data_IF_582690499244
#
_entry.id   IF_582690499244
#
_cell.length_a   1.000
_cell.length_b   1.000
_cell.length_c   1.000
_cell.angle_alpha   90.00
_cell.angle_beta   90.00
_cell.angle_gamma   90.00
#
_symmetry.space_group_name_H-M   'P 1'
#
loop_
_entity.id
_entity.type
_entity.pdbx_description
1 polymer ?
#
# COMPACT_ATOMS: atom_id res chain seq x y z
N UNK A 1 14.81 14.24 35.75
CA UNK A 1 13.76 14.23 34.67
C UNK A 1 13.66 12.92 33.90
N UNK A 2 12.83 12.47 34.25
CA UNK A 2 12.43 10.77 33.30
C UNK A 2 11.93 11.42 31.75
N UNK A 3 12.77 10.82 31.05
CA UNK A 3 12.00 10.87 29.40
C UNK A 3 11.37 10.39 29.62
N UNK A 4 9.72 10.86 29.18
CA UNK A 4 8.78 10.37 28.65
C UNK A 4 9.31 10.39 27.37
N UNK A 5 9.56 9.26 26.86
CA UNK A 5 9.49 8.99 25.04
C UNK A 5 8.31 9.54 24.58
N UNK A 6 8.15 11.04 23.79
CA UNK A 6 6.59 10.92 23.07
C UNK A 6 6.74 9.55 22.31
N UNK A 7 5.35 9.65 21.93
CA UNK A 7 4.80 8.58 21.35
C UNK A 7 4.96 8.56 19.71
N UNK A 8 6.48 9.23 19.26
CA UNK A 8 6.84 9.33 18.14
C UNK A 8 6.27 8.00 17.04
N UNK A 9 5.28 8.09 16.17
CA UNK A 9 4.81 7.20 15.38
C UNK A 9 5.62 6.15 14.65
N UNK A 10 6.93 6.69 14.55
CA UNK A 10 8.19 5.47 14.14
C UNK A 10 8.51 4.75 14.88
N UNK A 11 8.21 3.99 15.72
CA UNK A 11 8.29 3.18 16.91
C UNK A 11 7.72 2.25 16.84
N UNK A 12 6.63 2.05 16.22
CA UNK A 12 6.13 0.70 16.79
C UNK A 12 6.39 -0.43 16.02
N UNK A 13 6.94 -0.35 14.72
CA UNK A 13 7.85 -1.41 13.74
C UNK A 13 8.55 -2.09 14.74
N UNK A 14 9.46 -1.33 15.53
CA UNK A 14 10.34 -1.97 16.49
C UNK A 14 10.00 -3.35 17.28
N UNK A 15 8.86 -2.68 18.37
CA UNK A 15 8.10 -3.10 19.10
C UNK A 15 6.93 -4.34 18.46
N UNK A 16 6.80 -4.12 17.17
CA UNK A 16 6.58 -5.62 16.66
C UNK A 16 6.69 -6.23 16.23
N UNK A 17 8.17 -6.14 15.69
CA UNK A 17 8.74 -7.02 15.49
C UNK A 17 9.19 -7.85 16.29
N UNK A 18 9.45 -7.70 17.70
CA UNK A 18 9.70 -8.49 18.82
C UNK A 18 8.31 -9.58 18.80
N UNK A 19 7.44 -8.33 19.18
CA UNK A 19 5.84 -9.01 19.24
C UNK A 19 5.70 -10.30 18.26
N UNK A 20 5.68 -9.82 16.99
CA UNK A 20 5.51 -10.76 16.05
C UNK A 20 6.15 -12.46 16.20
N UNK A 21 7.66 -12.05 16.28
CA UNK A 21 8.72 -13.19 16.52
C UNK A 21 8.22 -14.27 18.16
N UNK A 22 7.40 -13.38 18.88
CA UNK A 22 6.32 -13.85 20.35
C UNK A 22 5.66 -14.36 19.50
N UNK A 23 4.90 -13.98 19.01
CA UNK A 23 3.26 -14.64 18.21
C UNK A 23 3.61 -16.29 17.32
N UNK A 24 4.74 -15.76 16.60
CA UNK A 24 5.25 -17.10 15.66
C UNK A 24 5.43 -18.02 16.67
N UNK A 25 6.31 -17.95 17.73
CA UNK A 25 7.38 -19.15 18.37
C UNK A 25 5.71 -19.56 19.53
N UNK A 26 4.95 -18.63 19.77
CA UNK A 26 3.73 -19.07 20.71
C UNK A 26 2.05 -18.73 20.11
N UNK A 27 1.97 -19.31 18.89
CA UNK A 27 1.43 -19.18 17.84
C UNK A 27 -0.36 -19.72 18.57
N UNK A 28 -0.21 -21.07 19.40
CA UNK A 28 -1.12 -21.86 20.16
C UNK A 28 -1.95 -21.43 20.87
N UNK A 29 -1.26 -20.04 21.18
CA UNK A 29 -2.17 -18.72 22.43
C UNK A 29 -2.76 -17.47 21.50
N UNK A 30 -2.76 -18.15 20.17
CA UNK A 30 -3.49 -16.44 19.15
C UNK A 30 -5.22 -16.72 19.44
N UNK A 31 -5.53 -15.53 19.59
CA UNK A 31 -6.99 -15.37 20.01
C UNK A 31 -8.10 -15.19 18.99
N UNK A 32 -9.14 -15.60 18.85
CA UNK A 32 -10.12 -14.54 17.91
C UNK A 32 -9.91 -13.20 17.30
N UNK A 33 -10.13 -12.83 18.60
CA UNK A 33 -9.84 -11.11 18.20
C UNK A 33 -8.21 -10.85 17.75
N UNK A 34 -7.88 -11.38 18.01
CA UNK A 34 -6.09 -11.18 17.75
C UNK A 34 -5.50 -11.59 16.50
N UNK A 35 -6.28 -12.89 15.57
CA UNK A 35 -6.52 -13.09 14.50
C UNK A 35 -7.50 -11.92 13.67
N UNK A 36 -8.12 -11.24 14.00
CA UNK A 36 -9.33 -10.34 13.63
C UNK A 36 -8.46 -9.19 13.39
N UNK A 37 -7.23 -8.73 14.20
CA UNK A 37 -6.68 -7.57 14.38
C UNK A 37 -5.22 -7.66 13.02
N UNK A 38 -4.88 -8.96 13.05
CA UNK A 38 -4.25 -9.28 11.87
C UNK A 38 -4.65 -9.34 10.73
N UNK A 39 -5.77 -9.66 10.52
CA UNK A 39 -6.99 -10.11 9.19
C UNK A 39 -7.39 -7.95 8.60
N UNK A 40 -7.13 -7.10 9.95
CA UNK A 40 -7.72 -5.83 9.41
C UNK A 40 -6.47 -5.09 8.93
N UNK A 41 -5.42 -5.51 9.64
CA UNK A 41 -3.83 -5.02 9.10
C UNK A 41 -3.53 -5.60 7.58
N UNK A 42 -3.83 -6.73 7.40
CA UNK A 42 -3.68 -7.45 6.21
C UNK A 42 -4.63 -6.62 5.10
N UNK A 43 -5.83 -6.89 5.43
CA UNK A 43 -6.87 -5.53 4.42
C UNK A 43 -6.49 -4.10 4.22
N UNK A 44 -5.33 -3.69 5.07
CA UNK A 44 -5.11 -1.89 4.89
C UNK A 44 -3.91 -2.02 4.03
N UNK A 45 -2.71 -2.76 4.30
CA UNK A 45 -2.01 -3.54 3.48
C UNK A 45 -1.99 -3.81 2.07
N UNK A 46 -3.34 -4.21 1.80
CA UNK A 46 -3.86 -4.73 0.44
C UNK A 46 -4.27 -3.36 -0.31
N UNK A 47 -4.97 -2.61 0.22
CA UNK A 47 -5.61 -1.32 -0.24
C UNK A 47 -4.36 -0.32 -0.33
N UNK A 48 -3.45 -0.24 0.28
CA UNK A 48 -1.96 0.70 -0.02
C UNK A 48 -1.36 0.46 -1.00
N UNK A 49 -1.52 -0.74 -1.52
CA UNK A 49 -1.18 -1.21 -3.10
C UNK A 49 -1.70 -0.40 -4.03
N UNK A 50 -2.70 -0.44 -4.26
CA UNK A 50 -4.19 0.26 -4.55
C UNK A 50 -3.85 1.83 -4.89
N UNK A 51 -3.56 2.32 -3.69
CA UNK A 51 -3.89 3.59 -2.74
C UNK A 51 -2.13 4.15 -3.73
N UNK A 52 -1.11 3.17 -4.03
CA UNK A 52 -0.23 3.79 -4.25
C UNK A 52 -0.40 3.45 -6.25
N UNK A 53 -0.93 2.73 -6.36
CA UNK A 53 -0.80 2.31 -7.58
C UNK A 53 -1.76 3.46 -8.36
N UNK A 54 -2.96 4.28 -7.91
CA UNK A 54 -3.55 5.09 -7.99
C UNK A 54 -3.00 6.82 -7.87
N UNK A 55 -2.31 6.57 -6.61
CA UNK A 55 -1.20 7.79 -6.48
C UNK A 55 -0.02 7.82 -7.52
N UNK A 56 0.00 7.27 -8.19
CA UNK A 56 0.98 7.44 -9.10
C UNK A 56 0.48 7.33 -10.83
N UNK A 57 -0.41 6.40 -10.67
CA UNK A 57 -1.32 7.16 -12.13
C UNK A 57 -1.54 9.10 -12.48
N UNK A 58 -2.29 9.29 -11.20
CA UNK A 58 -2.20 10.99 -11.23
C UNK A 58 -1.43 11.33 -11.14
N UNK A 59 -0.15 11.24 -9.81
CA UNK A 59 1.04 12.19 -9.90
C UNK A 59 1.84 12.15 -11.43
N UNK A 60 2.13 11.13 -11.97
CA UNK A 60 2.62 10.95 -13.27
C UNK A 60 1.78 11.65 -14.76
N UNK A 61 0.71 11.44 -14.41
CA UNK A 61 -0.06 12.28 -15.75
C UNK A 61 -0.24 13.68 -15.73
N UNK A 62 -0.22 14.41 -14.44
CA UNK A 62 0.40 15.83 -14.13
C UNK A 62 1.41 16.46 -14.86
N UNK A 63 2.25 15.47 -14.76
CA UNK A 63 3.10 15.99 -15.84
C UNK A 63 3.44 15.29 -16.92
N UNK A 64 2.50 14.79 -17.62
CA UNK A 64 2.69 13.86 -19.05
C UNK A 64 2.16 14.76 -19.89
N UNK A 65 2.78 14.75 -21.54
CA UNK A 65 2.59 15.48 -22.62
C UNK A 65 1.18 14.95 -23.51
N UNK A 66 0.47 15.67 -24.17
CA UNK A 66 -0.63 15.02 -24.60
C UNK A 66 -0.47 13.67 -25.66
N UNK A 67 0.71 13.81 -25.74
CA UNK A 67 1.31 12.71 -27.57
C UNK A 67 1.26 11.39 -26.21
N UNK A 68 1.58 11.56 -24.56
CA UNK A 68 2.47 10.87 -24.01
C UNK A 68 0.67 10.04 -23.06
N UNK A 69 -0.22 10.71 -23.20
CA UNK A 69 -1.60 10.54 -22.83
C UNK A 69 -2.17 9.85 -24.33
N UNK A 70 -2.63 10.52 -25.00
CA UNK A 70 -2.84 9.60 -26.48
C UNK A 70 -1.70 8.31 -26.97
N UNK A 71 -0.76 7.93 -26.31
CA UNK A 71 -0.34 6.48 -26.20
C UNK A 71 -0.64 5.94 -25.26
N UNK A 72 -1.54 6.13 -24.26
CA UNK A 72 -2.10 5.30 -23.73
C UNK A 72 -3.93 5.25 -24.25
N UNK A 73 -4.21 6.02 -25.11
CA UNK A 73 -5.53 6.12 -25.61
C UNK A 73 -5.89 5.69 -26.80
N UNK A 74 -4.56 5.92 -27.74
CA UNK A 74 -5.03 6.09 -29.07
C UNK A 74 -4.84 4.67 -29.21
N UNK A 75 -5.78 3.74 -29.97
CA UNK A 75 -5.50 2.29 -30.87
C UNK A 75 -4.45 2.05 -31.43
N UNK A 76 -4.11 3.23 -32.04
CA UNK A 76 -2.92 3.14 -33.28
C UNK A 76 -1.82 2.95 -32.49
N UNK A 77 -1.26 3.32 -31.26
CA UNK A 77 -0.36 3.04 -30.15
C UNK A 77 -0.69 1.90 -29.31
N UNK A 78 -1.93 1.44 -28.83
CA UNK A 78 -2.05 0.27 -28.20
C UNK A 78 -2.12 -0.95 -29.36
N UNK A 79 -2.53 -0.49 -30.34
CA UNK A 79 -2.23 -1.69 -31.42
C UNK A 79 -1.13 -2.31 -31.88
N UNK A 80 0.01 -1.39 -31.61
CA UNK A 80 1.25 -1.91 -32.17
C UNK A 80 1.96 -3.29 -32.24
N UNK A 81 1.59 -3.45 -31.11
CA UNK A 81 1.66 -5.38 -30.73
C UNK A 81 1.53 -6.14 -31.89
N UNK A 82 0.05 -5.99 -32.74
CA UNK A 82 -0.61 -6.82 -33.29
C UNK A 82 -1.14 -6.70 -34.28
N UNK A 83 -0.76 -5.23 -34.72
CA UNK A 83 -1.62 -4.59 -35.86
C UNK A 83 -0.03 -3.87 -36.33
N UNK A 84 -0.19 -4.46 -37.33
CA UNK A 84 0.99 -3.20 -38.66
C UNK A 84 0.75 -2.04 -39.21
N UNK A 85 1.58 -0.92 -39.08
CA UNK A 85 0.92 0.18 -38.80
C UNK A 85 0.95 0.75 -40.37
N UNK A 86 1.08 -0.35 -41.42
CA UNK A 86 0.55 0.25 -42.61
C UNK A 86 -0.70 0.26 -42.63
N UNK A 87 -1.50 -0.53 -41.78
CA UNK A 87 -3.13 -0.43 -41.99
C UNK A 87 -3.44 0.39 -41.51
N UNK A 88 -3.00 1.19 -40.49
CA UNK A 88 -3.59 2.58 -39.71
C UNK A 88 -3.25 3.50 -41.00
N UNK A 89 -2.11 3.73 -41.91
CA UNK A 89 -1.50 4.42 -43.05
C UNK A 89 -3.01 4.57 -44.09
N UNK A 90 -3.75 3.44 -44.34
CA UNK A 90 -4.60 3.07 -45.16
C UNK A 90 -5.48 3.49 -44.48
N UNK A 91 -6.04 5.09 -45.22
CA UNK A 91 -7.62 5.38 -44.99
C UNK A 91 -8.68 4.32 -45.18
N UNK A 92 -9.48 4.39 -44.61
CA UNK A 92 -10.48 3.70 -44.65
C UNK A 92 -10.73 1.98 -44.48
N UNK A 93 -9.56 1.80 -43.98
CA UNK A 93 -9.25 0.29 -43.71
C UNK A 93 -10.01 -0.46 -42.33
N UNK A 94 -10.04 0.64 -41.58
CA UNK A 94 -10.68 0.31 -40.12
C UNK A 94 -11.88 1.43 -40.02
N UNK A 95 -12.99 0.82 -40.04
CA UNK A 95 -14.29 1.79 -39.89
C UNK A 95 -14.22 2.78 -38.70
N UNK A 96 -14.94 3.95 -38.37
CA UNK A 96 -15.11 4.83 -37.19
C UNK A 96 -15.31 3.66 -35.75
N UNK A 97 -16.32 2.78 -36.27
CA UNK A 97 -17.18 1.66 -35.08
C UNK A 97 -16.41 0.72 -34.77
N UNK A 98 -15.08 0.39 -35.82
CA UNK A 98 -13.80 -0.39 -35.24
C UNK A 98 -12.87 0.22 -34.52
N UNK A 99 -12.82 1.17 -34.56
CA UNK A 99 -11.78 2.08 -34.26
C UNK A 99 -12.47 2.62 -32.53
N UNK A 100 -13.55 2.67 -32.61
CA UNK A 100 -14.22 2.76 -31.12
C UNK A 100 -14.21 1.70 -30.49
N UNK A 101 -14.50 0.54 -30.92
CA UNK A 101 -14.25 -0.68 -30.09
C UNK A 101 -13.28 -1.25 -29.93
N UNK A 102 -12.34 -0.44 -30.40
CA UNK A 102 -10.83 -0.74 -30.01
C UNK A 102 -10.22 -0.01 -29.02
N UNK A 103 -10.42 1.03 -28.72
CA UNK A 103 -10.34 2.38 -27.69
C UNK A 103 -10.40 1.25 -26.49
N UNK A 104 -9.56 1.35 -25.08
CA UNK A 104 -9.77 1.09 -23.65
C UNK A 104 -10.72 1.80 -23.09
N UNK A 105 -11.67 1.17 -22.39
CA UNK A 105 -12.61 1.47 -21.93
C UNK A 105 -12.73 1.58 -20.32
N UNK A 106 -11.44 1.38 -19.93
CA UNK A 106 -11.14 0.85 -18.51
C UNK A 106 -11.26 2.40 -17.67
N UNK A 107 -11.45 2.35 -16.43
CA UNK A 107 -11.17 3.75 -15.71
C UNK A 107 -10.23 4.69 -16.01
N UNK A 108 -9.44 4.01 -16.04
CA UNK A 108 -7.74 5.39 -16.36
C UNK A 108 -8.06 5.81 -17.77
N UNK A 109 -8.16 4.60 -18.84
CA UNK A 109 -8.37 5.30 -20.19
C UNK A 109 -9.32 6.77 -20.37
N UNK A 110 -10.58 6.66 -19.05
CA UNK A 110 -11.27 7.75 -19.23
C UNK A 110 -10.94 9.09 -18.23
N UNK A 111 -10.33 8.46 -17.25
CA UNK A 111 -9.79 9.59 -16.70
C UNK A 111 -8.32 10.24 -17.75
N UNK A 112 -7.78 9.68 -18.32
CA UNK A 112 -6.74 10.07 -19.15
C UNK A 112 -7.51 11.38 -20.48
N UNK A 113 -8.56 10.39 -20.70
CA UNK A 113 -9.46 11.22 -21.80
C UNK A 113 -10.08 12.83 -21.50
N UNK A 114 -10.64 12.46 -20.49
CA UNK A 114 -10.64 13.61 -19.81
C UNK A 114 -9.58 14.83 -19.28
N UNK A 115 -8.18 14.18 -19.06
CA UNK A 115 -7.24 14.86 -18.45
C UNK A 115 -6.64 15.59 -19.81
N UNK A 116 -6.96 14.98 -21.18
CA UNK A 116 -6.61 16.16 -22.43
C UNK A 116 -6.90 17.63 -22.20
N UNK A 117 -8.15 17.39 -21.52
CA UNK A 117 -9.07 19.09 -21.48
C UNK A 117 -8.36 19.75 -20.39
N UNK A 118 -7.36 19.14 -19.96
CA UNK A 118 -7.25 19.64 -18.44
C UNK A 118 -5.66 20.31 -18.38
N UNK A 119 -5.73 21.92 -18.25
CA UNK A 119 -4.24 21.96 -17.84
C UNK A 119 -3.27 21.70 -17.11
N UNK A 120 -2.01 21.19 -17.80
CA UNK A 120 -0.79 20.79 -16.68
C UNK A 120 0.16 21.20 -17.30
N UNK A 121 1.39 20.22 -15.96
CA UNK A 121 2.46 21.12 -16.53
C UNK A 121 3.71 19.83 -16.87
N UNK A 122 3.25 19.60 -18.26
CA UNK A 122 4.05 18.77 -19.60
C UNK A 122 5.46 18.71 -19.09
N UNK A 123 5.97 17.72 -18.66
CA UNK A 123 7.58 17.44 -18.88
C UNK A 123 7.92 16.30 -19.84
N UNK A 124 8.94 16.79 -20.29
CA UNK A 124 9.77 15.46 -21.36
C UNK A 124 9.51 13.84 -20.68
N UNK A 125 9.13 13.10 -21.81
CA UNK A 125 9.14 12.01 -21.34
C UNK A 125 10.54 11.24 -20.75
N UNK A 126 10.70 10.42 -19.13
CA UNK A 126 11.94 10.33 -18.49
C UNK A 126 11.70 10.25 -17.21
N UNK A 127 13.15 10.10 -16.62
CA UNK A 127 13.04 9.68 -15.03
C UNK A 127 12.07 11.06 -14.29
N UNK A 128 12.16 12.02 -14.51
CA UNK A 128 11.35 13.54 -14.01
C UNK A 128 10.00 13.06 -13.95
N UNK A 129 9.34 12.29 -15.04
CA UNK A 129 8.11 12.39 -15.23
C UNK A 129 7.49 10.85 -14.26
N UNK A 130 8.36 10.33 -14.32
CA UNK A 130 8.07 8.90 -13.54
C UNK A 130 8.44 9.02 -11.98
N UNK A 131 9.31 10.15 -11.99
CA UNK A 131 9.12 9.79 -10.26
C UNK A 131 8.49 10.75 -9.89
N UNK A 132 7.50 12.07 -10.53
CA UNK A 132 6.33 12.64 -10.24
C UNK A 132 4.98 11.86 -9.62
N UNK A 133 5.08 10.59 -10.54
CA UNK A 133 4.12 9.23 -10.24
C UNK A 133 4.53 8.60 -8.72
N UNK A 134 6.08 8.02 -8.38
CA UNK A 134 6.67 7.15 -7.59
C UNK A 134 6.89 7.87 -6.28
N UNK A 135 7.18 9.34 -6.15
CA UNK A 135 7.26 9.70 -5.03
C UNK A 135 6.01 9.62 -4.52
N UNK A 136 5.00 10.44 -4.76
CA UNK A 136 3.21 10.22 -3.79
C UNK A 136 2.91 9.02 -3.82
N UNK A 137 3.09 7.86 -4.76
CA UNK A 137 3.03 6.14 -4.36
C UNK A 137 3.96 5.47 -3.41
N UNK A 138 5.06 5.88 -3.25
CA UNK A 138 6.37 5.47 -2.24
C UNK A 138 5.13 6.25 -0.91
N UNK A 139 5.46 7.39 -0.92
CA UNK A 139 4.59 8.11 0.49
C UNK A 139 3.25 7.34 0.81
N UNK A 140 2.50 7.58 -0.01
CA UNK A 140 0.75 6.97 0.17
C UNK A 140 1.49 5.24 0.66
N UNK A 141 2.27 4.65 -0.31
CA UNK A 141 2.42 3.51 0.37
C UNK A 141 3.14 3.49 1.93
N UNK A 142 3.88 3.79 1.77
CA UNK A 142 4.66 4.00 3.22
C UNK A 142 3.62 4.72 4.44
N UNK A 143 3.41 5.59 4.23
CA UNK A 143 2.39 6.33 5.19
C UNK A 143 1.28 5.69 5.44
N UNK A 144 0.54 4.68 5.02
CA UNK A 144 -0.76 3.73 5.06
C UNK A 144 -0.04 2.40 5.39
N UNK A 145 0.85 1.73 5.45
CA UNK A 145 1.15 0.38 6.26
C UNK A 145 1.56 1.39 7.27
N UNK A 146 2.71 2.53 7.51
CA UNK A 146 3.21 2.86 9.18
C UNK A 146 1.96 3.14 9.81
N UNK A 147 1.09 4.03 9.44
CA UNK A 147 -0.17 3.92 10.06
C UNK A 147 -0.88 2.65 10.26
N UNK A 148 -1.31 1.81 9.87
CA UNK A 148 -1.64 0.49 9.65
C UNK A 148 -1.10 -0.39 11.51
N UNK A 149 0.31 -0.32 10.90
CA UNK A 149 0.50 -0.72 12.49
C UNK A 149 1.22 -0.31 13.44
N UNK A 150 0.67 1.48 13.33
CA UNK A 150 0.35 2.04 14.48
C UNK A 150 -1.19 1.41 14.89
N UNK A 151 -1.75 1.10 14.12
CA UNK A 151 -3.25 0.74 15.05
C UNK A 151 -3.23 -0.66 15.65
N UNK A 152 -2.21 -1.47 14.78
CA UNK A 152 -2.06 -3.21 15.08
C UNK A 152 -1.91 -2.78 16.60
N UNK A 153 -0.66 -2.28 16.87
CA UNK A 153 -0.08 -1.89 18.17
C UNK A 153 -0.80 -1.63 18.68
N UNK A 154 -1.69 -0.37 18.72
CA UNK A 154 -2.62 0.07 20.11
C UNK A 154 -3.79 -0.87 19.86
N UNK A 155 -4.09 -1.60 18.90
CA UNK A 155 -5.11 -3.02 19.15
C UNK A 155 -4.63 -3.64 20.11
N UNK A 156 -3.28 -4.49 20.00
CA UNK A 156 -2.97 -5.19 20.59
C UNK A 156 -2.91 -4.58 22.09
N UNK A 157 -2.87 -3.52 23.08
CA UNK A 157 -2.52 -2.69 23.97
C UNK A 157 -3.61 -2.97 24.40
N UNK A 158 -4.91 -2.88 23.86
CA UNK A 158 -6.75 -2.81 24.50
C UNK A 158 -7.01 -3.90 24.98
N UNK A 159 -6.04 -5.27 24.26
CA UNK A 159 -6.89 -6.45 24.17
C UNK A 159 -5.75 -7.21 25.68
N UNK A 160 -7.03 -8.08 25.99
CA UNK A 160 -6.88 -8.71 27.74
C UNK A 160 -6.26 -10.23 27.23
N UNK A 161 -5.21 -10.01 26.46
CA UNK A 161 -4.67 -11.07 25.91
C UNK A 161 -3.30 -11.72 25.71
N UNK A 162 -2.61 -13.11 25.80
CA UNK A 162 -1.23 -13.10 26.45
C UNK A 162 -0.50 -12.15 25.53
N UNK A 163 -0.61 -11.90 23.89
CA UNK A 163 -0.10 -11.00 23.06
C UNK A 163 -0.25 -9.64 23.78
N UNK A 164 -1.41 -9.14 24.42
CA UNK A 164 -1.52 -7.91 24.83
C UNK A 164 -1.20 -7.63 25.14
N UNK A 165 -0.91 -8.15 26.70
CA UNK A 165 0.79 -8.26 27.85
C UNK A 165 1.60 -8.28 27.11
N UNK A 166 2.05 -9.29 26.12
CA UNK A 166 3.76 -8.86 25.66
C UNK A 166 3.44 -7.45 24.86
N UNK A 167 2.97 -7.19 24.29
CA UNK A 167 2.80 -6.01 23.69
C UNK A 167 2.73 -4.81 24.84
N UNK A 168 2.36 -4.49 26.06
CA UNK A 168 2.70 -3.68 26.93
C UNK A 168 3.72 -3.84 27.71
N UNK A 169 3.97 -5.05 28.03
CA UNK A 169 5.37 -4.93 28.53
C UNK A 169 6.32 -4.64 27.84
N UNK A 170 6.68 -4.82 26.18
CA UNK A 170 7.27 -4.15 25.64
C UNK A 170 7.76 -2.98 25.33
N UNK A 171 5.91 -2.19 25.21
CA UNK A 171 5.64 -0.86 24.99
C UNK A 171 6.38 0.23 26.29
N UNK A 172 6.27 -0.29 27.40
CA UNK A 172 6.69 0.08 28.80
C UNK A 172 8.73 0.34 29.22
N UNK A 173 9.41 -0.78 27.85
CA UNK A 173 10.68 -0.63 27.91
C UNK A 173 11.27 -1.73 28.41
N UNK A 174 10.96 -2.72 28.70
CA UNK A 174 11.03 -4.22 29.08
C UNK A 174 11.80 -4.89 28.03
N UNK A 175 13.12 -5.34 28.06
CA UNK A 175 13.68 -5.94 27.26
C UNK A 175 13.17 -7.00 26.52
N UNK A 176 12.78 -7.23 25.37
CA UNK A 176 11.93 -8.57 24.18
C UNK A 176 12.68 -9.49 25.49
N UNK A 177 13.42 -10.27 26.03
CA UNK A 177 13.94 -11.94 26.84
C UNK A 177 13.28 -11.85 28.16
N UNK A 178 13.11 -10.59 28.80
CA UNK A 178 12.36 -10.23 29.91
C UNK A 178 10.68 -10.33 30.19
N UNK A 179 10.23 -10.03 28.72
CA UNK A 179 8.69 -9.71 28.78
C UNK A 179 8.32 -11.52 28.20
N UNK A 180 9.00 -11.49 27.39
CA UNK A 180 8.70 -13.31 27.37
C UNK A 180 9.02 -14.10 28.29
N UNK A 181 9.55 -14.03 29.36
CA UNK A 181 10.07 -14.60 30.80
C UNK A 181 8.91 -14.38 31.57
N UNK A 182 8.56 -12.85 31.73
CA UNK A 182 7.35 -12.55 32.73
C UNK A 182 6.41 -13.24 31.73
N UNK A 183 5.53 -13.20 30.50
CA UNK A 183 4.54 -13.59 30.00
C UNK A 183 4.45 -14.87 30.10
N UNK A 184 5.38 -16.04 29.48
CA UNK A 184 5.44 -17.28 29.88
C UNK A 184 5.33 -18.17 31.15
N UNK A 185 5.98 -17.06 32.40
CA UNK A 185 5.37 -17.47 33.46
C UNK A 185 3.66 -17.30 34.30
N UNK A 186 3.65 -16.07 33.41
CA UNK A 186 1.91 -16.28 33.24
C UNK A 186 1.16 -17.12 32.80
N UNK A 187 1.42 -17.61 31.52
CA UNK A 187 0.89 -18.73 31.07
C UNK A 187 1.34 -20.02 31.49
N UNK A 188 2.57 -20.18 31.79
CA UNK A 188 2.80 -21.68 33.03
C UNK A 188 1.63 -21.74 34.16
N UNK A 189 1.65 -20.95 35.16
CA UNK A 189 0.39 -20.52 36.39
C UNK A 189 -0.71 -20.59 35.64
N UNK A 190 -1.32 -20.15 34.59
CA UNK A 190 -2.79 -19.72 34.03
C UNK A 190 -3.70 -20.59 33.78
N UNK A 191 -2.74 -20.99 32.50
CA UNK A 191 -3.34 -21.48 31.29
C UNK A 191 -3.02 -23.21 31.14
N UNK A 192 -1.70 -23.39 31.60
CA UNK A 192 -1.55 -24.76 31.79
C UNK A 192 -1.66 -25.86 33.08
N UNK A 193 -1.90 -25.39 34.28
CA UNK A 193 -2.34 -26.03 35.53
C UNK A 193 -3.80 -26.49 35.08
#
# INVERSE_FOLDING_TARGET
IFFRRPANMTYAEYYLMELDEAMQGMKRLQTRGDWEIECKCKKERMWSYLAATVAFIVGRSATMSDEALLARIDPYVLSEVTIPRGQWWRAGWFHKSDIELMKPTGPVARYYQWLLGVKRFPVRHGPLNLACGLVPAWITFTGLNHWAQNERLNSYLKQETVFGEMARELVRGKAPEDAIMGVTKRVEKELLR
#
